data_IF_978590637294
#
_entry.id   IF_978590637294
#
_cell.length_a   1.000
_cell.length_b   1.000
_cell.length_c   1.000
_cell.angle_alpha   90.00
_cell.angle_beta   90.00
_cell.angle_gamma   90.00
#
_symmetry.space_group_name_H-M   'P 1'
#
loop_
_entity.id
_entity.type
_entity.pdbx_description
1 polymer ?
#
# COMPACT_ATOMS: atom_id res chain seq x y z
N UNK A 1 -3.99 0.58 -2.52
CA UNK A 1 -3.57 1.97 -1.32
C UNK A 1 -2.65 2.96 -2.68
N UNK A 2 -1.53 2.18 -2.47
CA UNK A 2 -0.64 2.94 -2.97
C UNK A 2 -0.72 4.04 -4.06
N UNK A 3 -1.63 3.51 -5.31
CA UNK A 3 -2.10 4.82 -6.09
C UNK A 3 -2.75 6.13 -5.33
N UNK A 4 -3.31 5.74 -4.87
CA UNK A 4 -4.50 7.02 -3.89
C UNK A 4 -3.41 7.97 -3.28
N UNK A 5 -2.33 7.49 -2.87
CA UNK A 5 -1.37 8.17 -2.17
C UNK A 5 -0.30 9.35 -3.58
N UNK A 6 -0.66 8.67 -4.86
CA UNK A 6 -0.01 9.19 -5.54
C UNK A 6 -0.95 10.54 -5.87
N UNK A 7 -2.31 9.90 -6.37
CA UNK A 7 -3.15 11.10 -6.65
C UNK A 7 -3.37 12.31 -5.60
N UNK A 8 -2.86 11.79 -4.33
CA UNK A 8 -2.80 13.05 -2.95
C UNK A 8 -1.64 13.79 -3.27
N UNK A 9 -0.11 13.40 -4.04
CA UNK A 9 0.38 14.26 -3.77
C UNK A 9 0.32 15.14 -4.98
N UNK A 10 -0.46 14.44 -5.97
CA UNK A 10 -0.97 15.25 -7.04
C UNK A 10 -1.76 16.41 -6.95
N UNK A 11 -3.09 16.19 -5.98
CA UNK A 11 -3.71 16.94 -5.53
C UNK A 11 -3.57 18.12 -4.63
N UNK A 12 -2.64 17.54 -3.73
CA UNK A 12 -2.19 18.89 -2.77
C UNK A 12 -0.72 19.50 -3.18
N UNK A 13 -0.23 19.19 -4.34
CA UNK A 13 0.91 19.59 -4.65
C UNK A 13 2.13 19.71 -3.91
N UNK A 14 2.30 18.50 -2.85
CA UNK A 14 3.96 18.36 -1.63
C UNK A 14 4.35 17.59 -2.22
N UNK A 15 5.70 17.44 -1.53
CA UNK A 15 6.23 16.09 -1.77
C UNK A 15 5.93 14.69 -1.33
N UNK A 16 6.05 13.66 -2.10
CA UNK A 16 5.35 12.14 -1.22
C UNK A 16 6.49 11.73 -0.01
N UNK A 17 7.47 12.61 0.01
CA UNK A 17 8.48 12.35 1.44
C UNK A 17 7.20 13.07 2.55
N UNK A 18 6.71 14.35 2.18
CA UNK A 18 5.31 14.86 3.53
C UNK A 18 4.54 13.77 3.42
N UNK A 19 3.84 13.47 2.51
CA UNK A 19 2.83 12.16 2.76
C UNK A 19 3.19 11.14 3.45
N UNK A 20 4.14 10.48 3.28
CA UNK A 20 4.81 9.92 4.08
C UNK A 20 4.98 9.87 5.35
N UNK A 21 5.84 10.87 5.95
CA UNK A 21 5.97 11.49 7.36
C UNK A 21 4.28 11.49 7.87
N UNK A 22 3.48 12.09 7.18
CA UNK A 22 1.92 12.66 7.96
C UNK A 22 1.08 11.25 8.10
N UNK A 23 1.84 9.98 7.43
CA UNK A 23 0.96 8.73 6.97
C UNK A 23 1.87 7.73 7.75
N UNK A 24 3.00 8.15 8.56
CA UNK A 24 3.89 6.92 9.24
C UNK A 24 3.12 6.65 10.50
N UNK A 25 2.92 7.83 11.23
CA UNK A 25 1.86 7.73 12.78
C UNK A 25 0.86 6.85 12.72
N UNK A 26 -0.52 6.99 11.66
CA UNK A 26 -1.60 6.41 11.79
C UNK A 26 -1.51 5.06 11.11
N UNK A 27 -0.06 4.74 10.25
CA UNK A 27 -0.02 3.39 10.01
C UNK A 27 0.82 2.74 10.79
N UNK A 28 1.58 2.60 11.78
CA UNK A 28 1.94 2.18 13.14
C UNK A 28 0.83 1.78 14.26
N UNK A 29 0.34 2.78 14.16
CA UNK A 29 -0.96 2.76 15.32
C UNK A 29 -1.65 1.48 14.88
N UNK A 30 -1.98 1.97 13.58
CA UNK A 30 -3.19 0.86 12.50
C UNK A 30 -2.68 -0.58 12.96
N UNK A 31 -1.24 -1.04 12.29
CA UNK A 31 -0.64 -2.06 12.73
C UNK A 31 -0.40 -3.33 13.63
N UNK A 32 0.02 -2.31 14.38
CA UNK A 32 0.30 -2.68 15.81
C UNK A 32 -1.50 -2.67 16.49
N UNK A 33 -2.39 -2.32 16.18
CA UNK A 33 -3.98 -2.59 16.45
C UNK A 33 -4.58 -3.54 15.77
N UNK A 34 -4.00 -3.69 14.64
CA UNK A 34 -4.14 -4.98 13.99
C UNK A 34 -3.97 -6.25 14.47
N UNK A 35 -2.43 -6.49 14.38
CA UNK A 35 -1.68 -7.25 15.24
C UNK A 35 -2.41 -8.10 16.43
N UNK A 36 -2.46 -7.14 17.36
CA UNK A 36 -3.13 -7.11 18.51
C UNK A 36 -4.84 -7.48 18.39
N UNK A 37 -5.40 -7.35 17.76
CA UNK A 37 -6.73 -8.14 17.48
C UNK A 37 -6.86 -9.15 16.83
N UNK A 38 -5.93 -9.15 16.23
CA UNK A 38 -6.23 -10.78 15.22
C UNK A 38 -5.60 -11.53 16.25
N UNK A 39 -4.26 -11.29 16.83
CA UNK A 39 -4.13 -12.21 18.07
C UNK A 39 -5.14 -12.56 19.29
N UNK A 40 -5.74 -11.61 19.76
CA UNK A 40 -6.59 -11.59 20.69
C UNK A 40 -7.87 -12.83 20.38
N UNK A 41 -8.34 -12.37 18.99
CA UNK A 41 -9.60 -13.13 18.52
C UNK A 41 -9.02 -14.98 18.30
N UNK A 42 -7.81 -14.77 17.60
CA UNK A 42 -7.09 -15.88 16.88
C UNK A 42 -7.24 -16.92 18.82
N UNK A 43 -6.83 -16.12 19.93
CA UNK A 43 -6.54 -16.61 21.30
C UNK A 43 -7.59 -16.79 21.59
N UNK A 44 -9.20 -16.49 21.41
CA UNK A 44 -10.54 -16.46 22.00
C UNK A 44 -10.87 -17.55 21.10
N UNK A 45 -10.70 -17.76 19.97
CA UNK A 45 -11.11 -18.86 19.19
C UNK A 45 -10.20 -20.55 19.51
N UNK A 46 -9.54 -20.08 20.24
CA UNK A 46 -8.94 -21.39 20.41
C UNK A 46 -7.81 -21.79 19.34
N UNK A 47 -7.49 -20.92 18.34
CA UNK A 47 -6.95 -21.44 16.50
C UNK A 47 -5.43 -22.21 17.32
N UNK A 48 -5.31 -23.17 16.88
CA UNK A 48 -3.83 -23.59 16.65
C UNK A 48 -3.14 -23.88 15.60
N UNK A 49 -1.84 -23.11 15.00
CA UNK A 49 -1.26 -22.87 14.35
C UNK A 49 -1.02 -24.48 13.60
N UNK A 50 -0.15 -24.57 12.18
CA UNK A 50 0.30 -25.99 11.67
C UNK A 50 1.22 -26.36 12.57
N UNK A 51 1.45 -27.53 12.24
CA UNK A 51 2.42 -28.36 12.91
C UNK A 51 4.00 -27.75 12.58
N UNK A 52 4.80 -26.66 13.05
CA UNK A 52 5.72 -26.36 12.22
C UNK A 52 7.03 -27.29 12.52
N UNK A 53 8.03 -27.31 11.27
CA UNK A 53 9.03 -28.44 11.22
C UNK A 53 10.06 -27.90 12.29
N UNK A 54 10.20 -26.84 12.66
CA UNK A 54 10.95 -26.68 13.74
C UNK A 54 10.22 -25.16 14.80
N UNK A 55 10.17 -26.13 15.58
CA UNK A 55 9.51 -24.66 17.17
C UNK A 55 10.42 -23.87 17.06
N UNK A 56 10.33 -22.66 16.46
CA UNK A 56 11.20 -21.48 16.90
C UNK A 56 10.45 -21.08 17.91
N UNK A 57 11.67 -20.02 19.25
CA UNK A 57 11.15 -19.72 20.12
C UNK A 57 10.47 -18.39 20.23
N UNK A 58 10.06 -18.04 20.78
CA UNK A 58 8.87 -16.97 20.91
C UNK A 58 9.90 -15.51 20.25
N UNK A 59 11.09 -15.59 20.92
CA UNK A 59 11.96 -14.40 20.54
C UNK A 59 12.16 -14.64 19.09
N UNK A 60 12.79 -15.91 18.55
CA UNK A 60 13.44 -15.86 17.93
C UNK A 60 12.02 -15.57 16.90
N UNK A 61 10.79 -16.10 16.62
CA UNK A 61 9.81 -15.82 15.58
C UNK A 61 9.33 -14.28 15.90
N UNK A 62 9.52 -13.77 16.91
CA UNK A 62 9.59 -12.41 17.07
C UNK A 62 10.45 -11.13 16.45
N UNK A 63 11.71 -11.86 16.29
CA UNK A 63 13.06 -11.68 15.73
C UNK A 63 13.15 -11.92 14.40
N UNK A 64 12.43 -12.64 13.91
CA UNK A 64 12.21 -12.92 12.50
C UNK A 64 11.05 -11.76 11.73
N UNK A 65 9.64 -11.60 12.10
CA UNK A 65 9.26 -10.99 11.54
C UNK A 65 9.49 -9.61 12.03
N UNK A 66 9.78 -9.20 13.12
CA UNK A 66 10.51 -8.02 13.20
C UNK A 66 11.47 -7.10 12.32
N UNK A 67 12.34 -8.37 12.13
CA UNK A 67 13.73 -8.07 11.65
C UNK A 67 13.49 -8.21 9.51
N UNK A 68 12.42 -9.16 9.41
CA UNK A 68 11.33 -8.60 7.93
C UNK A 68 11.56 -7.41 7.83
N UNK A 69 10.33 -6.76 8.57
CA UNK A 69 10.07 -5.52 8.45
C UNK A 69 11.04 -4.34 8.92
N UNK A 70 11.76 -4.76 9.57
CA UNK A 70 13.06 -3.22 9.99
C UNK A 70 13.86 -3.87 8.80
N UNK A 71 13.96 -4.60 8.03
CA UNK A 71 15.06 -4.72 7.08
C UNK A 71 14.36 -3.97 5.88
N UNK A 72 13.20 -3.95 6.15
CA UNK A 72 12.72 -3.26 4.51
C UNK A 72 12.84 -1.89 5.05
N UNK A 73 12.24 -1.56 6.08
CA UNK A 73 12.64 -0.04 6.71
C UNK A 73 14.20 -0.01 7.07
N UNK A 74 15.03 -0.32 6.63
CA UNK A 74 16.25 -0.20 7.12
C UNK A 74 16.36 0.05 5.20
N UNK A 75 16.69 -1.05 4.49
CA UNK A 75 17.13 -1.08 3.32
C UNK A 75 16.35 0.49 2.75
N UNK A 76 15.35 0.87 2.87
CA UNK A 76 14.22 2.14 2.91
C UNK A 76 15.41 3.07 2.90
N UNK A 77 15.62 3.15 4.61
CA UNK A 77 16.60 3.84 4.99
C UNK A 77 18.31 4.13 4.78
N UNK A 78 18.33 3.02 3.77
CA UNK A 78 20.22 3.16 3.34
C UNK A 78 20.06 3.93 2.12
N UNK A 79 18.55 3.20 1.72
CA UNK A 79 18.70 4.23 0.03
C UNK A 79 18.74 5.35 0.65
N UNK A 80 17.85 6.20 1.08
CA UNK A 80 17.47 7.62 1.10
C UNK A 80 18.89 7.99 1.93
N UNK A 81 19.36 7.34 2.84
CA UNK A 81 20.63 8.15 3.64
C UNK A 81 21.68 7.77 2.69
N UNK A 82 22.02 7.04 2.24
CA UNK A 82 23.29 5.94 1.68
C UNK A 82 23.25 6.38 0.07
N UNK A 83 21.98 6.73 -0.53
CA UNK A 83 22.50 7.16 -2.03
C UNK A 83 21.83 8.49 -2.00
N UNK A 84 21.45 9.57 -1.13
CA UNK A 84 20.69 10.31 -0.94
C UNK A 84 22.08 11.54 -0.98
N UNK A 85 22.97 11.60 -0.58
CA UNK A 85 24.17 12.48 -0.93
C UNK A 85 25.09 12.30 -2.23
N UNK A 86 24.62 10.94 -3.05
CA UNK A 86 25.44 10.71 -4.03
C UNK A 86 24.72 12.22 -4.94
N UNK A 87 24.14 12.30 -4.61
CA UNK A 87 23.37 13.90 -6.17
C UNK A 87 23.99 14.88 -5.08
N UNK A 88 24.31 15.28 -4.21
CA UNK A 88 25.05 16.25 -3.65
C UNK A 88 26.31 16.29 -3.99
N UNK A 89 27.07 15.34 -4.01
CA UNK A 89 28.37 15.20 -4.47
C UNK A 89 29.01 14.98 -5.80
N UNK A 90 27.97 14.24 -6.69
CA UNK A 90 28.57 13.67 -8.52
C UNK A 90 27.37 14.80 -8.66
N UNK A 91 26.48 15.45 -8.75
CA UNK A 91 25.32 15.99 -9.46
C UNK A 91 24.92 15.14 -10.54
N UNK A 92 24.80 15.96 -11.78
CA UNK A 92 24.19 14.99 -12.86
C UNK A 92 24.99 13.53 -13.34
N UNK A 93 25.77 13.29 -12.54
CA UNK A 93 26.68 12.26 -12.65
C UNK A 93 26.02 11.13 -11.59
N UNK A 94 25.40 11.31 -10.68
CA UNK A 94 24.57 10.70 -9.59
C UNK A 94 23.68 9.25 -10.51
N UNK A 95 22.95 9.95 -11.53
CA UNK A 95 21.67 8.70 -12.28
C UNK A 95 22.47 8.03 -12.63
N UNK A 96 23.45 8.49 -13.72
CA UNK A 96 24.13 7.02 -13.96
C UNK A 96 24.95 6.48 -13.30
N UNK A 97 25.55 6.81 -12.36
CA UNK A 97 26.79 5.88 -10.64
C UNK A 97 25.71 4.69 -10.54
N UNK A 98 24.46 5.53 -9.84
CA UNK A 98 23.26 4.85 -9.32
C UNK A 98 22.65 3.73 -10.07
N UNK A 99 22.86 4.01 -11.44
CA UNK A 99 22.46 2.55 -12.15
C UNK A 99 23.56 1.72 -12.80
N UNK A 100 24.86 1.90 -12.41
CA UNK A 100 26.09 0.96 -12.63
C UNK A 100 25.99 0.03 -11.28
N UNK A 101 25.86 1.59 -10.05
CA UNK A 101 25.51 0.34 -8.44
C UNK A 101 24.74 -0.21 -8.83
N UNK A 102 23.16 -0.12 -9.29
CA UNK A 102 21.96 -0.93 -9.30
C UNK A 102 22.34 -2.36 -10.22
N UNK A 103 22.71 -1.79 -11.31
CA UNK A 103 23.35 -3.38 -11.97
C UNK A 103 24.18 -3.99 -11.43
N UNK A 104 25.41 -3.76 -11.02
CA UNK A 104 25.91 -4.32 -10.13
C UNK A 104 25.58 -5.19 -8.96
N UNK A 105 24.37 -4.52 -8.09
CA UNK A 105 23.69 -4.71 -7.03
C UNK A 105 23.17 -6.39 -7.67
N UNK A 106 22.45 -6.19 -8.84
CA UNK A 106 21.52 -6.87 -9.13
C UNK A 106 22.14 -8.29 -10.03
N UNK A 107 23.48 -8.45 -10.32
CA UNK A 107 24.08 -9.63 -10.77
C UNK A 107 24.60 -10.19 -9.12
N UNK A 108 24.88 -9.12 -8.33
CA UNK A 108 25.23 -10.00 -6.80
C UNK A 108 24.69 -10.06 -6.17
N UNK A 109 23.59 -9.80 -6.24
CA UNK A 109 22.17 -10.39 -5.54
C UNK A 109 21.75 -11.34 -6.54
N UNK A 110 21.96 -11.51 -7.70
CA UNK A 110 21.57 -12.89 -8.30
C UNK A 110 22.36 -14.10 -8.39
N UNK A 111 23.48 -13.68 -8.25
CA UNK A 111 24.34 -14.95 -7.64
C UNK A 111 24.20 -15.73 -6.47
N UNK A 112 23.56 -14.58 -5.49
CA UNK A 112 22.99 -15.54 -4.56
C UNK A 112 21.68 -16.43 -3.99
N UNK A 113 20.78 -15.55 -5.62
CA UNK A 113 19.65 -16.50 -5.60
C UNK A 113 19.47 -17.38 -6.13
N UNK A 114 20.89 -17.69 -7.35
CA UNK A 114 21.25 -19.16 -8.19
C UNK A 114 21.72 -19.79 -7.16
N UNK A 115 22.07 -19.77 -5.99
CA UNK A 115 22.26 -20.96 -4.84
C UNK A 115 21.62 -21.46 -4.30
N UNK A 116 20.53 -20.73 -4.34
CA UNK A 116 18.95 -21.28 -3.84
C UNK A 116 17.90 -21.44 -4.48
N UNK A 117 18.22 -21.02 -6.13
CA UNK A 117 17.19 -21.30 -6.95
C UNK A 117 16.44 -22.58 -6.98
N UNK A 118 16.92 -23.66 -6.72
CA UNK A 118 16.17 -24.89 -6.33
C UNK A 118 15.54 -25.37 -5.34
N UNK A 119 15.02 -24.44 -4.47
CA UNK A 119 14.92 -24.60 -3.37
C UNK A 119 13.80 -23.54 -2.97
N UNK A 120 13.56 -22.51 -3.75
CA UNK A 120 12.45 -21.51 -3.46
C UNK A 120 11.18 -21.41 -5.03
N UNK A 121 10.76 -22.71 -5.74
CA UNK A 121 10.43 -22.98 -6.72
C UNK A 121 9.44 -23.53 -6.10
N UNK A 122 8.28 -22.91 -5.01
CA UNK A 122 6.95 -23.28 -4.72
C UNK A 122 6.43 -23.24 -5.77
N UNK A 123 5.85 -24.44 -6.67
CA UNK A 123 4.52 -24.39 -6.96
C UNK A 123 3.34 -23.96 -6.90
N UNK A 124 2.33 -22.86 -7.65
CA UNK A 124 1.74 -21.90 -7.29
C UNK A 124 0.17 -23.43 -5.96
N UNK A 125 0.09 -24.28 -6.94
CA UNK A 125 -0.88 -24.96 -6.57
C UNK A 125 -0.93 -26.46 -5.85
N UNK A 126 0.68 -26.26 -4.88
CA UNK A 126 0.83 -27.33 -4.54
C UNK A 126 -0.01 -27.37 -2.95
N UNK A 127 -0.29 -28.12 -2.38
CA UNK A 127 -1.13 -28.10 -1.00
C UNK A 127 0.18 -28.34 -0.32
N UNK A 128 0.03 -27.21 0.58
CA UNK A 128 1.40 -26.79 1.59
C UNK A 128 1.10 -27.57 3.18
N UNK A 129 1.45 -28.42 2.98
CA UNK A 129 1.31 -29.52 3.93
C UNK A 129 2.49 -29.26 5.57
N UNK A 130 3.25 -28.31 4.70
CA UNK A 130 4.23 -27.75 5.81
C UNK A 130 4.99 -26.48 5.46
N UNK A 131 5.03 -25.59 6.31
CA UNK A 131 5.39 -24.04 6.28
C UNK A 131 7.24 -24.30 5.64
N UNK A 132 7.25 -23.94 4.55
CA UNK A 132 8.64 -23.89 3.72
C UNK A 132 9.79 -22.79 4.32
N UNK A 133 10.83 -23.12 5.09
CA UNK A 133 11.94 -22.54 5.94
C UNK A 133 11.94 -21.19 4.89
N UNK A 134 11.98 -20.10 6.06
CA UNK A 134 11.55 -18.33 5.64
C UNK A 134 12.95 -18.12 4.86
N UNK A 135 14.41 -18.57 5.80
CA UNK A 135 15.52 -18.36 5.13
C UNK A 135 15.80 -18.08 3.57
N UNK A 136 15.65 -19.88 2.99
CA UNK A 136 16.65 -20.36 1.79
C UNK A 136 14.95 -19.21 0.75
N UNK A 137 14.32 -19.24 1.21
CA UNK A 137 12.76 -18.19 0.40
C UNK A 137 12.86 -16.98 0.43
N UNK A 138 13.70 -16.21 1.37
CA UNK A 138 13.92 -14.95 1.16
C UNK A 138 15.46 -14.87 0.35
N UNK A 139 15.99 -15.67 0.21
CA UNK A 139 17.38 -15.48 -0.36
C UNK A 139 17.24 -16.13 -1.99
N UNK A 140 16.35 -16.61 -2.30
CA UNK A 140 15.94 -16.96 -3.79
C UNK A 140 15.22 -16.18 -4.09
N UNK A 141 14.36 -14.94 -3.62
CA UNK A 141 13.98 -13.69 -4.23
C UNK A 141 14.50 -12.27 -3.88
N UNK A 142 15.48 -12.31 -3.38
CA UNK A 142 15.91 -11.01 -3.03
C UNK A 142 16.77 -9.94 -4.20
N UNK A 143 16.37 -10.45 -5.43
CA UNK A 143 16.30 -9.50 -6.48
C UNK A 143 15.35 -8.73 -6.73
N UNK A 144 14.18 -9.20 -6.37
CA UNK A 144 12.71 -8.30 -6.70
C UNK A 144 12.68 -7.37 -5.94
N UNK A 145 13.43 -6.88 -4.87
CA UNK A 145 13.59 -6.03 -4.30
C UNK A 145 13.65 -4.83 -4.41
N UNK A 146 14.74 -4.92 -5.64
CA UNK A 146 15.71 -3.71 -6.40
C UNK A 146 14.61 -3.13 -7.09
N UNK A 147 13.55 -3.53 -7.66
CA UNK A 147 12.64 -2.38 -7.84
C UNK A 147 11.64 -1.32 -7.28
N UNK A 148 11.69 -1.67 -5.78
CA UNK A 148 10.94 -1.25 -4.85
C UNK A 148 12.22 -0.03 -4.46
N UNK A 149 13.39 -0.50 -4.57
CA UNK A 149 14.41 0.47 -4.52
C UNK A 149 14.66 1.89 -5.31
N UNK A 150 14.18 0.70 -6.56
CA UNK A 150 14.13 2.46 -7.66
C UNK A 150 12.87 3.32 -7.67
N UNK A 151 11.78 2.59 -7.21
CA UNK A 151 10.53 3.52 -6.98
C UNK A 151 10.87 4.25 -5.54
N UNK A 152 11.81 4.25 -4.64
CA UNK A 152 11.77 4.81 -3.29
C UNK A 152 12.67 6.38 -3.75
N UNK A 153 13.66 5.59 -4.55
CA UNK A 153 14.97 6.45 -4.72
C UNK A 153 14.46 7.17 -6.14
N UNK A 154 13.10 7.71 -6.88
CA UNK A 154 12.55 8.38 -7.92
C UNK A 154 12.08 9.26 -7.31
N UNK A 155 11.51 8.83 -5.78
CA UNK A 155 10.59 9.30 -5.14
C UNK A 155 10.90 10.31 -3.93
N UNK A 156 12.04 9.60 -3.73
CA UNK A 156 12.58 10.27 -2.11
C UNK A 156 13.58 11.66 -2.90
N UNK A 157 14.78 10.85 -3.71
CA UNK A 157 15.84 11.55 -3.93
C UNK A 157 15.68 12.86 -5.06
N UNK A 158 15.16 11.90 -6.26
CA UNK A 158 15.37 12.83 -7.82
C UNK A 158 13.93 13.34 -7.68
N UNK A 159 12.86 13.07 -6.96
CA UNK A 159 11.62 13.69 -6.25
C UNK A 159 10.44 13.96 -7.76
N UNK A 160 10.89 12.82 -8.71
CA UNK A 160 10.28 12.93 -9.77
C UNK A 160 8.48 12.78 -9.49
N UNK A 161 7.69 12.78 -10.46
CA UNK A 161 6.30 12.53 -10.31
C UNK A 161 5.94 11.30 -9.83
N UNK A 162 5.50 10.50 -9.25
CA UNK A 162 4.83 9.59 -9.15
C UNK A 162 5.12 8.59 -9.81
N UNK A 163 3.97 8.79 -10.73
CA UNK A 163 3.63 8.31 -12.38
C UNK A 163 5.43 7.77 -12.94
N UNK A 164 5.87 9.10 -13.29
CA UNK A 164 7.34 8.79 -13.57
C UNK A 164 8.32 7.60 -13.42
N UNK A 165 8.23 7.93 -11.78
CA UNK A 165 8.67 7.05 -10.63
C UNK A 165 8.59 5.29 -10.76
N UNK A 166 6.71 5.09 -10.80
CA UNK A 166 6.43 3.68 -10.89
C UNK A 166 6.93 3.57 -12.65
N UNK A 167 6.96 4.59 -13.47
CA UNK A 167 7.26 4.05 -14.74
C UNK A 167 8.62 3.33 -14.99
N UNK A 168 9.59 3.73 -14.08
CA UNK A 168 11.34 3.66 -14.29
C UNK A 168 11.06 2.33 -13.39
N UNK A 169 10.47 2.35 -12.18
CA UNK A 169 10.14 0.58 -11.63
C UNK A 169 9.67 -0.39 -12.73
N UNK A 170 9.20 -0.11 -12.89
CA UNK A 170 8.21 -1.08 -14.02
C UNK A 170 9.05 -1.50 -15.34
N UNK A 171 9.97 -0.61 -15.80
CA UNK A 171 11.09 -0.88 -16.85
C UNK A 171 12.22 -1.63 -16.63
N UNK A 172 12.66 -1.40 -14.98
CA UNK A 172 13.36 -2.33 -14.53
C UNK A 172 12.81 -3.62 -14.40
N UNK A 173 11.72 -3.53 -13.66
CA UNK A 173 11.10 -5.16 -13.64
C UNK A 173 11.38 -5.99 -14.42
N UNK A 174 10.77 -5.29 -15.80
CA UNK A 174 10.82 -6.05 -17.14
C UNK A 174 12.01 -6.16 -17.40
N UNK A 175 13.28 -5.53 -17.16
CA UNK A 175 14.36 -6.08 -17.49
C UNK A 175 14.99 -7.46 -16.29
N UNK A 176 14.53 -7.36 -15.24
CA UNK A 176 14.88 -8.55 -14.45
C UNK A 176 13.97 -9.86 -14.99
N UNK A 177 12.87 -9.71 -15.39
CA UNK A 177 12.42 -10.42 -15.52
C UNK A 177 12.58 -11.08 -16.66
N UNK A 178 12.90 -10.39 -17.91
CA UNK A 178 14.11 -10.98 -19.57
C UNK A 178 15.12 -11.55 -18.76
N UNK A 179 15.79 -11.31 -17.64
CA UNK A 179 17.18 -11.38 -17.71
C UNK A 179 17.95 -12.35 -16.68
N UNK A 180 16.77 -12.43 -15.44
CA UNK A 180 16.62 -13.61 -14.55
C UNK A 180 16.98 -14.49 -14.55
N UNK A 181 16.14 -15.60 -15.82
CA UNK A 181 16.40 -16.95 -15.85
C UNK A 181 17.89 -16.98 -16.61
N UNK A 182 17.92 -16.23 -17.70
CA UNK A 182 19.26 -16.72 -18.57
C UNK A 182 20.33 -16.91 -17.71
N UNK A 183 20.52 -15.44 -17.18
CA UNK A 183 21.77 -15.09 -16.21
C UNK A 183 22.27 -16.57 -15.43
N UNK A 184 20.91 -16.71 -14.72
CA UNK A 184 20.89 -18.04 -13.59
C UNK A 184 20.92 -19.37 -13.75
N UNK A 185 20.83 -19.71 -15.37
CA UNK A 185 20.85 -20.52 -16.18
C UNK A 185 22.47 -20.55 -16.48
N UNK A 186 23.11 -19.54 -16.92
CA UNK A 186 24.29 -19.05 -17.13
C UNK A 186 25.34 -19.61 -16.22
N UNK A 187 25.05 -18.78 -15.06
CA UNK A 187 25.75 -19.66 -13.42
C UNK A 187 25.54 -20.69 -13.12
N UNK A 188 24.67 -21.05 -13.55
CA UNK A 188 24.32 -22.61 -13.11
C UNK A 188 25.02 -23.67 -14.00
N UNK A 189 25.61 -23.04 -15.17
CA UNK A 189 26.22 -23.37 -16.48
C UNK A 189 25.42 -24.69 -17.21
N UNK A 190 24.41 -24.32 -17.11
CA UNK A 190 23.03 -25.36 -17.78
C UNK A 190 22.83 -24.89 -19.26
N UNK A 191 23.01 -25.85 -20.07
CA UNK A 191 22.98 -25.50 -21.69
C UNK A 191 22.16 -24.74 -22.35
N UNK A 192 20.49 -24.50 -21.84
CA UNK A 192 19.36 -24.05 -21.95
C UNK A 192 19.43 -22.57 -22.16
N UNK A 193 20.33 -21.12 -22.48
CA UNK A 193 20.05 -19.96 -22.33
C UNK A 193 19.02 -19.45 -22.71
N UNK A 194 19.51 -19.80 -24.36
CA UNK A 194 17.97 -19.70 -25.35
C UNK A 194 16.77 -19.99 -24.78
N UNK A 195 16.67 -20.92 -24.09
CA UNK A 195 15.25 -21.59 -23.71
C UNK A 195 14.91 -20.72 -23.04
N UNK A 196 15.43 -20.34 -21.75
CA UNK A 196 15.16 -19.40 -20.65
C UNK A 196 15.00 -18.03 -21.12
N UNK A 197 15.60 -17.66 -22.00
CA UNK A 197 15.46 -15.95 -22.43
C UNK A 197 14.12 -16.64 -23.07
N UNK A 198 13.57 -17.15 -23.85
CA UNK A 198 11.92 -17.28 -24.59
C UNK A 198 11.21 -17.36 -23.53
N UNK A 199 11.24 -18.57 -22.57
CA UNK A 199 10.46 -18.69 -21.36
C UNK A 199 10.48 -16.98 -20.83
N UNK A 200 11.60 -16.32 -20.20
CA UNK A 200 11.42 -14.58 -20.01
C UNK A 200 10.56 -14.01 -20.81
N UNK A 201 10.57 -13.71 -21.86
CA UNK A 201 9.56 -13.10 -22.54
C UNK A 201 8.22 -13.50 -22.37
N UNK A 202 7.93 -14.60 -22.71
CA UNK A 202 6.66 -15.60 -22.41
C UNK A 202 5.87 -15.16 -21.46
N UNK A 203 6.63 -15.32 -19.99
CA UNK A 203 6.26 -15.12 -18.98
C UNK A 203 6.20 -13.26 -18.79
N UNK A 204 6.91 -12.38 -19.01
CA UNK A 204 6.12 -11.14 -19.35
C UNK A 204 5.36 -10.53 -20.02
N UNK A 205 5.23 -11.07 -21.39
CA UNK A 205 3.41 -11.11 -22.23
C UNK A 205 2.42 -11.53 -21.36
N UNK A 206 2.63 -12.51 -20.76
CA UNK A 206 1.86 -13.52 -19.86
C UNK A 206 1.24 -12.04 -18.44
N UNK A 207 2.72 -11.80 -17.94
CA UNK A 207 2.36 -11.01 -16.75
C UNK A 207 1.95 -9.29 -17.28
N UNK A 208 2.10 -9.28 -18.76
CA UNK A 208 1.53 -7.59 -19.29
C UNK A 208 -0.24 -8.08 -19.18
N UNK A 209 -0.17 -9.00 -20.01
CA UNK A 209 -1.59 -9.57 -20.16
C UNK A 209 -2.71 -9.62 -18.81
N UNK A 210 -1.79 -9.96 -17.85
CA UNK A 210 -2.62 -10.19 -16.37
C UNK A 210 -2.21 -8.87 -15.75
N UNK A 211 -1.64 -8.54 -15.77
CA UNK A 211 -1.48 -6.90 -15.51
C UNK A 211 -2.94 -5.51 -15.89
N UNK A 212 -3.02 -5.93 -17.05
CA UNK A 212 -3.95 -5.51 -18.14
C UNK A 212 -5.39 -6.00 -17.89
N UNK A 213 -5.45 -7.16 -17.47
CA UNK A 213 -6.91 -7.92 -17.39
C UNK A 213 -7.36 -7.37 -16.10
N UNK A 214 -6.36 -7.25 -14.56
CA UNK A 214 -6.20 -6.41 -13.12
C UNK A 214 -6.76 -5.00 -13.43
N UNK A 215 -6.36 -4.22 -14.45
CA UNK A 215 -6.66 -2.89 -14.34
C UNK A 215 -7.32 -2.40 -15.17
N UNK A 216 -8.72 -3.72 -15.64
CA UNK A 216 -9.79 -3.26 -16.18
C UNK A 216 -10.87 -2.45 -15.74
N UNK A 217 -11.22 -3.72 -14.04
CA UNK A 217 -11.79 -2.94 -12.92
C UNK A 217 -11.48 -1.48 -12.36
N UNK A 218 -10.25 -1.32 -12.27
CA UNK A 218 -9.86 0.05 -11.62
C UNK A 218 -10.26 1.10 -12.47
N UNK A 219 -10.07 0.42 -13.70
CA UNK A 219 -10.21 1.68 -15.02
C UNK A 219 -11.44 2.18 -15.21
N UNK A 220 -12.38 1.15 -14.95
CA UNK A 220 -14.18 1.29 -15.13
C UNK A 220 -14.50 2.56 -13.70
N UNK A 221 -13.73 1.86 -13.39
CA UNK A 221 -14.18 2.35 -11.92
C UNK A 221 -13.51 4.09 -11.51
N UNK A 222 -12.48 4.05 -12.21
CA UNK A 222 -11.56 5.19 -12.03
C UNK A 222 -12.86 6.48 -13.30
N UNK A 223 -13.22 5.57 -14.52
CA UNK A 223 -13.91 6.47 -15.36
C UNK A 223 -15.03 7.06 -14.76
N UNK A 224 -15.80 6.23 -14.31
CA UNK A 224 -17.15 6.46 -13.16
C UNK A 224 -16.42 7.46 -12.30
N UNK A 225 -15.62 7.32 -11.79
CA UNK A 225 -15.66 8.34 -10.31
C UNK A 225 -14.98 9.79 -10.82
N UNK A 226 -14.40 9.73 -12.30
CA UNK A 226 -14.19 10.88 -13.01
C UNK A 226 -15.38 11.50 -13.29
N UNK A 227 -16.38 11.15 -14.21
CA UNK A 227 -17.82 11.70 -14.19
C UNK A 227 -18.49 12.19 -13.12
N UNK A 228 -18.29 11.34 -12.14
CA UNK A 228 -18.96 11.81 -11.01
C UNK A 228 -18.59 13.28 -10.66
N UNK A 229 -16.97 13.00 -10.45
CA UNK A 229 -16.26 14.63 -10.12
C UNK A 229 -16.72 15.64 -10.67
N UNK A 230 -16.15 15.45 -12.21
CA UNK A 230 -16.77 15.96 -13.43
C UNK A 230 -18.06 16.81 -13.42
N UNK A 231 -19.21 16.10 -13.28
CA UNK A 231 -20.52 16.40 -12.79
C UNK A 231 -20.46 17.36 -12.03
N UNK A 232 -20.08 16.40 -10.25
CA UNK A 232 -20.06 18.11 -8.96
C UNK A 232 -19.70 19.25 -9.33
N UNK A 233 -18.23 19.09 -9.90
CA UNK A 233 -17.43 20.20 -9.86
C UNK A 233 -18.32 21.26 -10.88
N UNK A 234 -19.12 20.84 -12.19
CA UNK A 234 -19.57 21.36 -12.87
C UNK A 234 -20.78 22.28 -12.30
N UNK A 235 -21.98 21.12 -11.55
CA UNK A 235 -23.13 21.51 -10.54
C UNK A 235 -23.03 22.43 -9.24
N UNK A 236 -21.93 22.31 -9.29
CA UNK A 236 -21.66 22.94 -7.82
C UNK A 236 -22.14 22.41 -6.18
N UNK A 237 -22.15 21.12 -6.91
CA UNK A 237 -22.41 20.08 -5.48
C UNK A 237 -22.24 20.38 -4.57
N UNK A 238 -20.44 20.31 -4.51
CA UNK A 238 -19.47 20.14 -3.27
C UNK A 238 -19.71 21.98 -2.57
N UNK A 239 -20.49 23.08 -2.63
CA UNK A 239 -20.98 23.94 -1.96
C UNK A 239 -22.12 23.72 -1.60
N UNK A 240 -23.18 22.76 -2.08
CA UNK A 240 -24.52 22.73 -1.51
C UNK A 240 -23.84 21.45 -0.66
N UNK A 241 -23.02 20.48 -0.68
CA UNK A 241 -22.41 19.87 0.45
C UNK A 241 -22.15 20.24 1.68
N UNK A 242 -21.31 21.72 1.51
CA UNK A 242 -20.74 22.94 2.25
C UNK A 242 -21.71 23.31 3.25
N UNK A 243 -23.07 23.94 2.92
CA UNK A 243 -24.21 24.16 3.60
C UNK A 243 -24.74 23.06 4.04
N UNK A 244 -24.65 22.32 3.60
CA UNK A 244 -25.59 20.86 4.38
C UNK A 244 -24.90 20.55 5.70
N UNK A 245 -23.76 20.36 5.37
CA UNK A 245 -22.58 20.10 6.53
C UNK A 245 -23.01 21.12 7.97
N UNK A 246 -22.80 22.60 7.30
CA UNK A 246 -23.22 23.54 8.20
C UNK A 246 -23.98 23.44 8.65
N UNK A 247 -25.33 23.68 7.97
CA UNK A 247 -26.41 23.78 8.59
C UNK A 247 -26.88 22.70 9.93
N UNK A 248 -26.19 21.10 9.26
CA UNK A 248 -26.38 20.64 10.53
C UNK A 248 -25.83 20.37 11.45
N UNK A 249 -24.17 20.81 11.19
CA UNK A 249 -23.51 21.16 12.89
C UNK A 249 -23.51 22.24 13.47
N UNK A 250 -24.43 23.48 13.18
CA UNK A 250 -24.45 24.46 13.80
C UNK A 250 -23.46 25.36 13.92
N UNK A 251 -22.86 25.08 13.02
CA UNK A 251 -21.26 25.55 13.35
C UNK A 251 -19.79 25.16 13.88
N UNK A 252 -20.39 23.66 14.72
CA UNK A 252 -19.80 23.38 15.91
C UNK A 252 -18.45 22.60 14.99
N UNK A 253 -17.05 22.55 14.70
CA UNK A 253 -16.44 21.82 14.10
C UNK A 253 -16.17 20.27 14.08
N UNK A 254 -16.16 19.86 16.06
CA UNK A 254 -15.90 18.59 15.90
C UNK A 254 -17.21 17.88 15.46
N UNK A 255 -18.93 18.84 14.98
CA UNK A 255 -19.83 17.95 14.70
C UNK A 255 -19.64 18.03 13.13
N UNK A 256 -18.83 19.34 12.32
CA UNK A 256 -18.46 18.83 11.09
C UNK A 256 -18.07 17.62 10.58
N UNK A 257 -16.83 17.94 11.39
CA UNK A 257 -16.38 16.57 11.54
C UNK A 257 -16.45 15.55 11.51
N UNK A 258 -17.67 15.03 12.38
CA UNK A 258 -18.24 13.98 12.62
C UNK A 258 -19.27 13.35 11.30
N UNK A 259 -20.01 14.41 10.53
CA UNK A 259 -20.65 14.39 9.53
C UNK A 259 -20.01 14.16 8.47
N UNK A 260 -19.37 15.14 8.44
CA UNK A 260 -18.07 14.34 7.25
C UNK A 260 -17.62 13.27 7.12
N UNK A 261 -17.44 12.29 8.03
CA UNK A 261 -17.03 11.29 8.55
C UNK A 261 -17.79 10.25 7.82
N UNK A 262 -19.21 10.41 8.30
CA UNK A 262 -20.19 9.73 8.08
C UNK A 262 -20.28 9.40 6.45
N UNK A 263 -20.60 11.00 6.10
CA UNK A 263 -20.46 11.25 4.69
C UNK A 263 -19.72 10.49 3.93
N UNK A 264 -18.33 10.75 3.94
CA UNK A 264 -17.16 9.75 3.51
C UNK A 264 -17.41 8.71 3.66
N UNK A 265 -17.92 7.76 4.93
CA UNK A 265 -17.95 6.92 4.91
C UNK A 265 -19.46 5.72 3.71
N UNK A 266 -20.17 6.72 3.95
CA UNK A 266 -21.10 6.37 3.00
C UNK A 266 -21.19 6.49 1.43
N UNK A 267 -20.33 7.24 0.93
CA UNK A 267 -19.88 7.70 -0.27
C UNK A 267 -18.79 6.71 -0.56
N UNK A 268 -17.80 6.33 0.08
CA UNK A 268 -17.06 5.48 -0.10
C UNK A 268 -17.39 3.85 -0.37
N UNK A 269 -18.83 3.30 -0.39
CA UNK A 269 -18.85 2.43 0.02
C UNK A 269 -19.00 1.60 -1.48
N UNK A 270 -18.27 0.42 -1.68
CA UNK A 270 -18.40 0.07 -2.87
C UNK A 270 -17.58 0.12 -4.03
N UNK A 271 -16.90 1.21 -3.97
CA UNK A 271 -15.87 1.82 -4.71
C UNK A 271 -14.34 0.93 -4.70
N UNK A 272 -13.50 0.55 -5.52
CA UNK A 272 -12.21 0.83 -5.46
C UNK A 272 -11.57 1.49 -4.76
N UNK A 273 -10.79 1.17 -3.77
CA UNK A 273 -9.65 2.21 -2.71
C UNK A 273 -9.20 3.53 -3.51
N UNK A 274 -8.52 3.24 -4.99
CA UNK A 274 -8.40 4.47 -5.94
C UNK A 274 -9.45 5.49 -6.23
N UNK A 275 -10.27 4.93 -6.65
CA UNK A 275 -11.54 5.62 -7.17
C UNK A 275 -12.75 6.87 -5.83
N UNK A 276 -12.62 5.78 -4.96
CA UNK A 276 -13.30 5.41 -3.47
C UNK A 276 -12.75 7.31 -3.25
N UNK A 277 -11.56 7.28 -3.65
CA UNK A 277 -10.25 8.64 -2.97
C UNK A 277 -10.68 9.68 -3.62
N UNK A 278 -10.44 9.18 -5.20
CA UNK A 278 -10.99 10.03 -6.12
C UNK A 278 -12.19 10.91 -5.89
N UNK A 279 -13.33 10.19 -5.68
CA UNK A 279 -14.63 10.93 -5.35
C UNK A 279 -14.74 11.08 -3.50
N UNK A 280 -14.76 10.89 -2.92
CA UNK A 280 -14.70 11.39 -1.39
C UNK A 280 -13.74 12.56 -1.61
N UNK A 281 -12.49 12.57 -1.56
CA UNK A 281 -11.39 13.41 -1.85
C UNK A 281 -11.77 15.03 -2.36
N UNK A 282 -12.49 14.84 -3.87
CA UNK A 282 -13.03 15.66 -4.82
C UNK A 282 -14.15 16.69 -3.68
N UNK A 283 -15.23 15.36 -3.17
CA UNK A 283 -16.44 16.22 -2.61
C UNK A 283 -16.03 16.68 -1.28
N UNK A 284 -15.40 16.33 -0.30
CA UNK A 284 -15.58 16.32 0.82
C UNK A 284 -14.14 17.17 1.47
N UNK A 285 -13.23 17.09 0.97
CA UNK A 285 -11.79 17.66 1.11
C UNK A 285 -12.43 19.74 1.03
N UNK A 286 -12.87 20.03 0.32
CA UNK A 286 -13.08 21.34 0.05
C UNK A 286 -14.74 21.77 1.21
N UNK A 287 -15.51 20.67 1.89
CA UNK A 287 -16.05 20.90 3.05
C UNK A 287 -15.48 21.60 4.11
N UNK A 288 -14.42 20.38 4.72
CA UNK A 288 -13.51 20.55 5.63
C UNK A 288 -12.89 21.87 5.80
N UNK A 289 -12.43 22.20 4.54
CA UNK A 289 -11.24 23.58 4.39
C UNK A 289 -11.81 24.40 4.51
N UNK A 290 -13.06 24.82 3.76
CA UNK A 290 -13.92 25.92 3.76
C UNK A 290 -15.03 26.23 4.75
N UNK A 291 -15.54 25.24 5.66
CA UNK A 291 -15.79 25.43 6.83
C UNK A 291 -14.57 25.58 7.98
N UNK A 292 -13.81 24.66 8.06
CA UNK A 292 -12.66 25.03 9.15
C UNK A 292 -12.02 26.21 9.20
N UNK A 293 -11.69 27.17 7.62
CA UNK A 293 -11.29 28.63 7.54
C UNK A 293 -12.48 29.14 8.32
N UNK A 294 -13.67 29.25 7.91
CA UNK A 294 -14.68 29.94 7.99
C UNK A 294 -14.62 29.89 9.71
N UNK A 295 -14.53 28.66 10.75
CA UNK A 295 -14.65 28.87 12.24
C UNK A 295 -13.36 28.95 12.84
N UNK A 296 -12.35 29.80 12.01
CA UNK A 296 -10.98 29.86 12.75
C UNK A 296 -9.60 28.47 12.71
N UNK A 297 -10.37 27.47 12.37
CA UNK A 297 -9.70 26.91 12.36
C UNK A 297 -8.87 25.71 10.90
N UNK A 298 -7.40 26.67 10.48
CA UNK A 298 -7.03 26.17 9.75
C UNK A 298 -6.35 24.67 9.60
N UNK A 299 -7.04 23.45 8.72
CA UNK A 299 -6.63 22.93 9.28
C UNK A 299 -5.65 22.37 7.66
N UNK A 300 -4.03 21.98 7.61
CA UNK A 300 -3.24 21.68 6.78
C UNK A 300 -3.86 20.85 5.88
N UNK A 301 -3.78 20.95 4.26
CA UNK A 301 -4.58 20.39 3.33
C UNK A 301 -4.22 18.59 3.37
N UNK A 302 -2.84 18.16 3.71
CA UNK A 302 -2.70 17.10 3.66
C UNK A 302 -3.54 16.18 4.91
N UNK A 303 -3.55 17.14 6.19
CA UNK A 303 -4.41 16.20 7.12
C UNK A 303 -5.84 16.18 6.68
N UNK A 304 -6.52 16.75 5.93
CA UNK A 304 -8.11 16.78 5.39
C UNK A 304 -7.96 15.44 4.38
N UNK A 305 -7.02 15.35 3.33
CA UNK A 305 -7.00 14.40 2.54
C UNK A 305 -6.89 13.22 3.37
N UNK A 306 -5.83 13.27 4.33
CA UNK A 306 -5.40 12.00 4.88
C UNK A 306 -6.95 11.65 5.93
N UNK A 307 -7.67 12.16 6.15
CA UNK A 307 -8.55 12.24 6.77
C UNK A 307 -9.88 11.87 6.24
N UNK A 308 -10.11 12.13 4.95
CA UNK A 308 -11.30 11.73 4.01
C UNK A 308 -10.72 10.04 3.36
N UNK A 309 -9.42 10.04 3.10
CA UNK A 309 -9.22 9.06 2.70
C UNK A 309 -9.30 7.80 3.31
N UNK A 310 -8.93 8.23 4.86
CA UNK A 310 -8.82 7.05 6.15
C UNK A 310 -10.46 6.78 5.94
N UNK A 311 -11.74 7.77 6.31
CA UNK A 311 -12.80 7.09 6.44
C UNK A 311 -13.39 6.51 4.99
N UNK A 312 -13.00 7.19 3.98
CA UNK A 312 -13.39 6.98 2.85
C UNK A 312 -12.71 4.83 2.15
N UNK A 313 -11.11 4.33 2.92
CA UNK A 313 -10.98 3.25 2.83
C UNK A 313 -11.81 2.18 3.59
N UNK A 314 -11.88 2.58 5.09
CA UNK A 314 -12.99 2.22 6.20
C UNK A 314 -14.39 1.88 5.54
N UNK A 315 -15.01 2.49 4.31
CA UNK A 315 -16.30 2.44 4.00
C UNK A 315 -16.48 0.95 3.54
N UNK A 316 -15.03 0.55 3.12
CA UNK A 316 -14.68 -1.06 2.07
C UNK A 316 -15.04 -2.48 3.15
N UNK A 317 -14.57 -1.58 4.02
CA UNK A 317 -14.80 -2.93 5.68
C UNK A 317 -16.29 -2.96 5.95
N UNK A 318 -17.33 -1.46 5.82
CA UNK A 318 -18.33 -1.38 6.36
C UNK A 318 -19.32 -2.27 5.60
N UNK A 319 -20.26 -3.01 6.21
CA UNK A 319 -21.75 -4.25 5.55
C UNK A 319 -22.43 -2.82 5.34
N UNK A 320 -23.22 -3.02 4.30
CA UNK A 320 -23.63 -4.29 3.29
C UNK A 320 -22.32 -4.60 2.45
N UNK A 321 -21.21 -4.02 2.01
CA UNK A 321 -20.07 -3.84 1.48
C UNK A 321 -18.92 -4.84 1.28
N UNK A 322 -18.31 -4.96 2.56
CA UNK A 322 -17.47 -5.14 3.19
C UNK A 322 -16.76 -6.80 2.37
N UNK A 323 -16.05 -6.12 1.10
CA UNK A 323 -16.01 -6.80 0.04
C UNK A 323 -14.75 -8.23 0.64
N UNK A 324 -13.47 -7.61 1.45
CA UNK A 324 -12.83 -8.17 2.37
C UNK A 324 -13.11 -9.58 3.62
N UNK A 325 -14.65 -9.20 3.90
CA UNK A 325 -15.55 -9.65 4.72
C UNK A 325 -16.16 -11.41 3.95
N UNK A 326 -16.59 -10.65 2.85
CA UNK A 326 -17.05 -11.83 1.58
C UNK A 326 -15.84 -12.91 1.41
N UNK A 327 -14.71 -12.57 0.82
CA UNK A 327 -14.08 -13.01 0.71
C UNK A 327 -13.38 -14.10 1.72
N UNK A 328 -13.05 -13.34 3.19
CA UNK A 328 -12.88 -14.09 4.11
C UNK A 328 -14.16 -15.26 4.66
N UNK A 329 -15.84 -14.51 4.50
CA UNK A 329 -16.40 -15.74 4.64
C UNK A 329 -16.64 -16.86 3.56
N UNK A 330 -16.28 -16.97 2.39
CA UNK A 330 -16.29 -17.40 1.51
C UNK A 330 -15.20 -18.72 1.88
N UNK A 331 -13.98 -18.37 2.00
CA UNK A 331 -12.69 -19.22 2.96
C UNK A 331 -13.81 -20.08 4.07
N UNK A 332 -14.04 -19.20 5.07
CA UNK A 332 -14.59 -19.96 6.58
C UNK A 332 -15.75 -20.65 6.75
N UNK A 333 -16.49 -20.24 5.12
CA UNK A 333 -17.93 -20.95 5.08
C UNK A 333 -18.63 -20.43 6.26
N UNK A 334 -18.48 -19.38 6.31
CA UNK A 334 -18.91 -18.51 7.47
C UNK A 334 -20.24 -17.60 6.47
N UNK A 335 -21.17 -16.92 7.23
CA UNK A 335 -22.12 -15.59 6.69
C UNK A 335 -21.40 -14.59 6.66
N UNK A 336 -21.44 -13.69 5.28
CA UNK A 336 -20.88 -12.98 5.13
C UNK A 336 -20.89 -11.89 5.58
N UNK A 337 -22.70 -11.50 5.63
CA UNK A 337 -22.81 -10.07 6.81
C UNK A 337 -22.30 -10.33 8.52
N UNK A 338 -22.82 -11.53 9.32
CA UNK A 338 -21.86 -11.69 10.62
C UNK A 338 -20.51 -11.92 10.25
N UNK A 339 -19.79 -12.43 9.63
CA UNK A 339 -18.18 -11.65 9.60
C UNK A 339 -17.81 -9.96 9.37
N UNK A 340 -18.62 -9.56 8.48
CA UNK A 340 -18.38 -8.40 8.04
C UNK A 340 -19.01 -7.39 9.55
N UNK A 341 -19.81 -7.77 10.41
CA UNK A 341 -20.24 -7.16 11.24
C UNK A 341 -19.17 -7.33 12.34
N UNK A 342 -18.49 -8.38 12.48
CA UNK A 342 -17.40 -8.71 13.50
C UNK A 342 -16.39 -8.76 13.37
N UNK A 343 -15.87 -8.20 11.36
CA UNK A 343 -14.56 -7.59 11.11
C UNK A 343 -15.19 -5.76 11.16
N UNK A 344 -16.38 -5.78 11.32
CA UNK A 344 -16.44 -4.02 10.68
C UNK A 344 -16.06 -2.90 11.83
N UNK A 345 -15.71 -1.47 11.87
CA UNK A 345 -15.06 -0.69 12.09
C UNK A 345 -15.86 0.07 13.39
N UNK A 346 -17.28 -0.34 13.50
CA UNK A 346 -18.39 -0.14 14.45
C UNK A 346 -17.78 -0.47 15.67
N UNK A 347 -17.43 -1.60 15.92
CA UNK A 347 -16.49 -1.74 17.23
C UNK A 347 -15.08 -1.17 17.57
N UNK A 348 -14.25 -1.10 16.40
CA UNK A 348 -13.40 -0.78 16.42
C UNK A 348 -13.16 1.11 16.38
N UNK A 349 -13.90 1.86 15.59
CA UNK A 349 -13.94 3.50 15.72
C UNK A 349 -14.08 4.24 17.18
N UNK A 350 -14.72 3.17 18.27
CA UNK A 350 -15.23 4.10 19.37
C UNK A 350 -13.98 3.61 20.39
N UNK A 351 -13.22 2.96 19.70
CA UNK A 351 -11.57 2.91 20.21
C UNK A 351 -10.37 3.57 20.07
N UNK A 352 -10.48 3.56 18.93
CA UNK A 352 -9.62 4.40 17.53
C UNK A 352 -9.85 5.88 18.08
N UNK A 353 -11.08 6.63 17.78
CA UNK A 353 -11.67 7.83 17.77
C UNK A 353 -11.56 8.24 19.42
N UNK A 354 -11.31 7.47 20.29
CA UNK A 354 -10.66 7.25 21.82
C UNK A 354 -9.56 8.18 21.78
N UNK A 355 -8.66 7.36 21.26
CA UNK A 355 -7.39 6.69 21.07
C UNK A 355 -6.76 8.39 20.17
N UNK A 356 -6.99 9.07 19.00
CA UNK A 356 -7.42 10.14 18.39
C UNK A 356 -7.95 11.20 19.23
N UNK A 357 -8.55 11.45 20.20
CA UNK A 357 -9.12 12.37 20.90
C UNK A 357 -8.60 12.61 21.93
N UNK A 358 -7.86 11.42 22.39
CA UNK A 358 -6.62 11.23 23.65
C UNK A 358 -5.32 12.19 23.14
N UNK A 359 -5.12 11.66 21.79
CA UNK A 359 -4.05 12.49 21.27
C UNK A 359 -3.87 13.77 20.94
N UNK A 360 -5.27 14.53 20.37
CA UNK A 360 -5.48 15.98 20.06
C UNK A 360 -5.44 16.71 21.16
N UNK A 361 -5.68 16.26 22.89
CA UNK A 361 -6.25 16.91 23.56
C UNK A 361 -4.47 16.61 24.56
N UNK A 362 -3.92 15.80 23.79
CA UNK A 362 -2.34 15.79 24.60
C UNK A 362 -1.23 16.51 23.90
N UNK A 363 -1.58 17.51 22.84
CA UNK A 363 -0.77 18.45 21.59
C UNK A 363 -1.65 20.12 22.36
#
# INVERSE_FOLDING_TARGET
MGAAAFLMVEYVGISYVEVIKAALLPALISYIALIYIVHLEACKAGMTGLPRRHNPTLVQSLLSFTGTILGLCIISAVVYYGIGWTKDVFGDAATPIVGVALLLSYIGLLRISAKYANEGGIEIDAELNEVPDPGPTIKSGLHFLLPIVVLVWCLTVERFSPGLSAFWATVFMIFILITQRPLIALMAKTSNVAEELKAGFVDLAESLVSGARNMIGIGVATAAAGTVVGVVTLTGIGLVMTDFVEFISGGNIILMLLFTAVISLILGMGLPTTANYIVVSTLMAPVIVTLGAAHGLIIPLIAVHLFVFYFGILADDTPPVGLAAFAAAAIAKSDPIRTGIQASPTIFVPRFCRLCLSLTLSC
#
